data_IF_383329021835
#
_entry.id   IF_383329021835
#
_cell.length_a   1.000
_cell.length_b   1.000
_cell.length_c   1.000
_cell.angle_alpha   90.00
_cell.angle_beta   90.00
_cell.angle_gamma   90.00
#
_symmetry.space_group_name_H-M   'P 1'
#
loop_
_entity.id
_entity.type
_entity.pdbx_description
1 polymer ?
#
# COMPACT_ATOMS: atom_id res chain seq x y z
N UNK A 1 43.21 27.06 -46.44
CA UNK A 1 41.74 27.35 -45.89
C UNK A 1 41.89 27.81 -44.14
N UNK A 2 41.24 28.42 -43.90
CA UNK A 2 41.35 29.07 -42.20
C UNK A 2 40.28 27.68 -41.76
N UNK A 3 40.89 27.14 -40.52
CA UNK A 3 40.22 26.45 -39.68
C UNK A 3 39.56 27.61 -38.93
N UNK A 4 37.83 27.36 -38.80
CA UNK A 4 36.95 27.71 -38.15
C UNK A 4 37.18 27.37 -36.15
N UNK A 5 37.67 27.98 -35.90
CA UNK A 5 37.87 27.54 -34.39
C UNK A 5 36.51 27.75 -33.68
N UNK A 6 35.79 27.03 -33.47
CA UNK A 6 34.21 27.52 -32.64
C UNK A 6 34.53 27.79 -31.72
N UNK A 7 33.99 28.93 -30.87
CA UNK A 7 34.34 28.89 -29.67
C UNK A 7 33.77 28.26 -28.56
N UNK A 8 34.17 28.55 -27.93
CA UNK A 8 34.07 27.25 -26.75
C UNK A 8 31.84 27.83 -26.10
N UNK A 9 31.54 26.52 -26.32
CA UNK A 9 30.03 26.77 -25.59
C UNK A 9 30.04 27.01 -24.05
N UNK A 10 29.03 27.88 -23.77
CA UNK A 10 28.92 28.09 -22.39
C UNK A 10 28.84 26.82 -21.38
N UNK A 11 29.10 26.32 -20.58
CA UNK A 11 28.99 25.47 -19.70
C UNK A 11 27.49 25.73 -18.92
N UNK A 12 26.21 25.50 -19.51
CA UNK A 12 25.35 25.47 -18.40
C UNK A 12 25.22 24.47 -17.16
N UNK A 13 24.92 25.01 -15.95
CA UNK A 13 25.01 23.93 -14.72
C UNK A 13 23.47 23.17 -14.86
N UNK A 14 23.50 22.01 -14.46
CA UNK A 14 22.40 21.59 -13.98
C UNK A 14 21.49 21.75 -13.40
N UNK A 15 20.04 21.98 -13.39
CA UNK A 15 18.96 22.01 -12.85
C UNK A 15 18.51 20.80 -11.63
N UNK A 16 18.58 21.72 -10.43
CA UNK A 16 18.21 20.76 -9.02
C UNK A 16 16.69 20.48 -9.29
N UNK A 17 16.54 19.00 -8.09
CA UNK A 17 15.54 18.65 -8.30
C UNK A 17 14.92 18.74 -6.75
N UNK A 18 14.06 19.38 -6.48
CA UNK A 18 13.18 19.22 -4.99
C UNK A 18 11.93 18.36 -4.97
N UNK A 19 12.18 17.23 -3.70
CA UNK A 19 11.36 16.04 -3.75
C UNK A 19 10.21 16.72 -2.73
N UNK A 20 9.24 15.82 -2.50
CA UNK A 20 8.24 16.09 -1.57
C UNK A 20 9.14 15.10 0.11
N UNK A 21 10.10 14.70 -0.10
CA UNK A 21 10.40 14.03 1.03
C UNK A 21 11.02 14.55 1.88
N UNK A 22 10.67 14.73 3.37
CA UNK A 22 10.65 15.50 4.61
C UNK A 22 11.92 14.59 5.27
N UNK A 23 13.66 15.22 5.50
CA UNK A 23 14.73 14.85 5.89
C UNK A 23 14.05 13.87 7.26
N UNK A 24 13.84 14.52 7.58
CA UNK A 24 13.43 14.38 9.52
C UNK A 24 12.09 13.19 10.01
N UNK A 25 11.11 12.98 8.21
CA UNK A 25 10.37 11.97 8.83
C UNK A 25 11.06 10.76 8.31
N UNK A 26 11.87 11.05 6.93
CA UNK A 26 12.80 9.64 6.45
C UNK A 26 13.50 9.24 7.45
N UNK A 27 14.12 10.11 8.36
CA UNK A 27 15.02 9.13 9.00
C UNK A 27 14.64 8.49 9.96
N UNK A 28 12.98 8.80 10.78
CA UNK A 28 12.44 8.03 11.75
C UNK A 28 11.88 7.21 11.61
N UNK A 29 11.17 7.32 10.00
CA UNK A 29 10.46 5.78 9.02
C UNK A 29 12.07 4.81 9.49
N UNK A 30 12.99 5.17 8.40
CA UNK A 30 13.62 4.45 8.52
C UNK A 30 14.20 3.58 9.15
N UNK A 31 14.13 4.26 10.67
CA UNK A 31 14.69 3.93 12.06
C UNK A 31 13.88 2.95 12.51
N UNK A 32 12.34 3.52 12.31
CA UNK A 32 11.47 2.44 12.84
C UNK A 32 10.85 1.00 11.88
N UNK A 33 11.97 1.44 10.20
CA UNK A 33 11.51 -0.11 9.73
C UNK A 33 12.84 -0.83 9.96
N UNK A 34 13.83 -0.66 10.13
CA UNK A 34 15.16 -1.20 10.80
C UNK A 34 14.64 -1.79 12.04
N UNK A 35 13.97 -1.18 13.06
CA UNK A 35 13.98 -1.97 14.10
C UNK A 35 12.31 -2.94 13.96
N UNK A 36 11.81 -2.74 13.17
CA UNK A 36 10.59 -3.77 12.63
C UNK A 36 11.26 -4.64 12.32
N UNK A 37 11.98 -5.17 11.23
CA UNK A 37 13.17 -5.43 10.09
C UNK A 37 13.53 -6.71 10.92
N UNK A 38 14.38 -6.27 11.86
CA UNK A 38 14.95 -6.74 12.79
C UNK A 38 14.53 -7.61 13.53
N UNK A 39 13.40 -7.17 13.88
CA UNK A 39 12.24 -8.01 15.14
C UNK A 39 11.61 -9.00 14.15
N UNK A 40 11.03 -8.89 13.41
CA UNK A 40 10.34 -9.68 12.59
C UNK A 40 10.88 -10.56 11.39
N UNK A 41 12.60 -10.98 11.56
CA UNK A 41 12.93 -11.68 10.81
C UNK A 41 12.56 -11.86 9.01
N UNK A 42 11.98 -10.21 9.06
CA UNK A 42 11.33 -10.57 7.40
C UNK A 42 12.08 -10.78 6.03
N UNK A 43 11.95 -11.10 5.17
CA UNK A 43 12.67 -11.09 3.87
C UNK A 43 12.68 -9.62 3.27
N UNK A 44 12.07 -8.84 3.37
CA UNK A 44 11.95 -7.15 2.80
C UNK A 44 10.98 -6.68 4.38
N UNK A 45 11.00 -5.03 4.16
CA UNK A 45 9.90 -4.45 4.39
C UNK A 45 10.14 -2.82 4.12
N UNK A 46 8.56 -2.46 3.77
CA UNK A 46 8.51 -0.88 3.15
C UNK A 46 7.90 -0.20 4.27
N UNK A 47 8.28 0.77 4.12
CA UNK A 47 7.30 2.13 4.96
C UNK A 47 7.45 3.21 3.93
N UNK A 48 5.63 3.94 4.15
CA UNK A 48 5.09 5.03 2.97
C UNK A 48 4.81 5.70 3.98
N UNK A 49 5.18 7.34 4.03
CA UNK A 49 4.39 8.17 4.90
C UNK A 49 3.37 9.15 3.69
N UNK A 50 2.49 9.19 3.61
CA UNK A 50 1.75 10.05 2.78
C UNK A 50 1.05 11.40 3.29
N UNK A 51 1.24 12.89 3.00
CA UNK A 51 0.31 13.73 3.28
C UNK A 51 -1.26 13.37 2.50
N UNK A 52 -2.00 13.02 3.65
CA UNK A 52 -3.28 12.78 3.22
C UNK A 52 -3.91 13.57 1.97
N UNK A 53 -3.88 15.50 2.09
CA UNK A 53 -4.54 16.12 1.42
C UNK A 53 -3.47 16.06 -0.06
N UNK A 54 -2.80 16.34 -0.02
CA UNK A 54 -1.95 16.56 -1.29
C UNK A 54 -1.00 15.48 -1.81
N UNK A 55 -1.29 14.21 -1.19
CA UNK A 55 -1.05 13.12 -1.72
C UNK A 55 0.74 12.89 -2.04
N UNK A 56 1.20 13.56 -1.53
CA UNK A 56 3.20 14.15 -1.57
C UNK A 56 3.42 13.01 -0.16
N UNK A 57 4.60 12.22 -0.97
CA UNK A 57 5.23 11.68 -0.16
C UNK A 57 6.36 12.25 0.84
N UNK A 58 6.15 11.81 1.91
CA UNK A 58 6.91 12.31 3.15
C UNK A 58 8.03 11.93 3.28
N UNK A 59 7.71 10.26 3.24
CA UNK A 59 8.79 9.32 3.24
C UNK A 59 9.09 8.01 2.85
N UNK A 60 10.16 7.49 2.04
CA UNK A 60 9.48 5.73 1.38
C UNK A 60 11.10 5.17 2.07
N UNK A 61 10.53 4.30 2.81
CA UNK A 61 11.59 3.78 3.35
C UNK A 61 11.83 1.88 3.40
N UNK A 62 12.65 1.29 2.77
CA UNK A 62 12.59 -0.12 2.59
C UNK A 62 13.57 -0.72 3.31
N UNK A 63 13.83 -1.98 3.76
CA UNK A 63 14.65 -3.15 3.60
C UNK A 63 14.31 -4.15 3.56
N UNK A 64 15.70 -4.93 3.27
CA UNK A 64 17.04 -4.32 3.00
C UNK A 64 17.59 -3.47 2.48
N UNK A 65 18.09 -2.20 2.68
CA UNK A 65 18.38 -1.43 1.74
C UNK A 65 20.26 -1.04 2.00
N UNK A 66 20.79 -0.71 0.61
CA UNK A 66 22.41 -0.32 0.36
C UNK A 66 22.40 1.00 0.18
N UNK A 67 24.03 0.69 0.80
CA UNK A 67 24.58 2.40 0.67
C UNK A 67 24.76 2.60 -0.87
N UNK A 68 24.38 3.77 -1.54
CA UNK A 68 24.54 4.81 -2.90
C UNK A 68 25.76 4.67 -2.77
N UNK A 69 26.56 5.19 -2.22
CA UNK A 69 28.27 5.59 -2.29
C UNK A 69 29.08 4.29 -2.77
N UNK A 70 28.59 3.35 -2.43
CA UNK A 70 29.49 1.87 -2.36
C UNK A 70 28.16 1.02 -3.53
N UNK A 71 27.41 1.23 -3.94
CA UNK A 71 26.39 0.55 -4.62
C UNK A 71 27.01 -0.78 -5.48
N UNK A 72 27.96 -1.27 -5.82
CA UNK A 72 28.78 -1.50 -6.52
C UNK A 72 29.22 -3.55 -5.59
N UNK A 73 29.19 -2.95 -4.61
CA UNK A 73 29.63 -3.43 -3.14
C UNK A 73 27.93 -5.02 -2.81
N UNK A 74 26.79 -4.00 -3.53
CA UNK A 74 25.53 -5.21 -2.97
C UNK A 74 24.91 -5.17 -4.76
N UNK A 75 23.83 -6.76 -4.02
CA UNK A 75 23.75 -7.29 -5.45
C UNK A 75 22.45 -6.36 -6.05
N UNK A 76 22.51 -6.03 -7.56
CA UNK A 76 21.59 -5.30 -8.23
C UNK A 76 20.26 -5.54 -7.46
N UNK A 77 19.34 -6.84 -7.03
CA UNK A 77 18.03 -7.19 -6.76
C UNK A 77 18.31 -5.71 -5.08
N UNK A 78 19.06 -5.32 -4.39
CA UNK A 78 19.22 -4.65 -3.52
C UNK A 78 18.32 -2.71 -4.26
N UNK A 79 18.80 -2.26 -5.52
CA UNK A 79 18.94 -0.97 -6.34
C UNK A 79 17.55 -1.18 -6.43
N UNK A 80 16.51 -1.53 -6.58
CA UNK A 80 15.36 -1.55 -6.85
C UNK A 80 14.44 -0.67 -5.74
N UNK A 81 14.01 0.53 -6.08
CA UNK A 81 12.73 0.28 -4.95
C UNK A 81 11.71 -0.10 -4.85
N UNK A 82 11.52 -1.24 -3.64
CA UNK A 82 10.44 -2.47 -3.72
C UNK A 82 9.08 -1.35 -3.91
N UNK A 83 8.80 -0.19 -3.08
CA UNK A 83 7.79 0.13 -2.61
C UNK A 83 7.12 0.56 -4.32
N UNK A 84 7.95 0.78 -5.07
CA UNK A 84 6.97 1.54 -6.41
C UNK A 84 7.29 -0.27 -7.43
N UNK A 85 8.59 -0.98 -7.12
CA UNK A 85 8.83 -2.33 -7.95
C UNK A 85 7.67 -3.45 -7.84
N UNK A 86 7.15 -3.70 -6.71
CA UNK A 86 7.00 -5.25 -6.44
C UNK A 86 5.22 -5.22 -6.23
N UNK A 87 5.07 -5.61 -6.76
CA UNK A 87 3.22 -6.15 -6.33
C UNK A 87 3.12 -7.41 -5.44
N UNK A 88 2.25 -7.26 -4.31
CA UNK A 88 1.90 -8.33 -3.55
C UNK A 88 0.12 -8.21 -3.25
N UNK A 89 -0.67 -9.57 -3.18
CA UNK A 89 -1.76 -8.92 -2.75
C UNK A 89 -2.34 -8.59 -1.64
N UNK A 90 -3.08 -7.74 -1.21
CA UNK A 90 -2.95 -6.77 -0.45
C UNK A 90 -3.76 -7.40 0.75
N UNK A 91 -4.60 -8.29 0.72
CA UNK A 91 -5.20 -9.03 1.84
C UNK A 91 -6.21 -8.35 2.71
N UNK A 92 -6.40 -8.33 3.64
CA UNK A 92 -7.40 -7.39 4.55
C UNK A 92 -7.27 -6.07 4.68
N UNK A 93 -6.51 -5.61 4.14
CA UNK A 93 -6.04 -4.13 3.80
C UNK A 93 -7.15 -3.78 2.63
N UNK A 94 -7.85 -4.72 1.41
CA UNK A 94 -8.46 -4.57 0.66
C UNK A 94 -9.51 -4.14 1.12
N UNK A 95 -10.03 -4.75 1.99
CA UNK A 95 -11.33 -5.09 2.62
C UNK A 95 -12.31 -3.45 3.08
N UNK A 96 -10.84 -2.42 2.78
CA UNK A 96 -11.38 -0.33 3.41
C UNK A 96 -12.51 -0.68 2.01
N UNK A 97 -12.15 -1.05 0.81
CA UNK A 97 -12.47 -0.49 -0.77
C UNK A 97 -13.83 -1.12 -0.49
N UNK A 98 -13.77 -2.15 -0.43
CA UNK A 98 -15.30 -2.90 -0.69
C UNK A 98 -16.62 -2.35 0.87
N UNK A 99 -16.06 -2.29 1.73
CA UNK A 99 -16.81 -1.22 2.60
C UNK A 99 -17.10 0.12 2.76
N UNK A 100 -16.38 0.46 2.14
CA UNK A 100 -16.33 2.18 1.45
C UNK A 100 -17.00 2.54 0.45
N UNK A 101 -17.36 0.91 -0.64
CA UNK A 101 -18.11 1.20 -2.04
C UNK A 101 -19.49 1.05 -1.37
N UNK A 102 -19.87 -0.25 -0.37
CA UNK A 102 -21.25 -0.62 0.12
C UNK A 102 -21.82 0.68 0.71
N UNK A 103 -21.08 1.35 1.51
CA UNK A 103 -21.65 2.39 2.39
C UNK A 103 -21.80 3.59 1.29
N UNK A 104 -20.93 3.64 0.39
CA UNK A 104 -21.03 4.95 -0.94
C UNK A 104 -22.24 5.01 -1.76
N UNK A 105 -22.57 2.89 -2.02
CA UNK A 105 -23.82 2.59 -2.94
C UNK A 105 -24.91 2.34 -1.80
N UNK A 106 -25.01 2.79 -0.39
CA UNK A 106 -26.06 2.53 0.57
C UNK A 106 -26.62 1.38 0.41
N UNK A 107 -26.27 -0.35 0.23
CA UNK A 107 -26.78 -1.32 0.31
C UNK A 107 -25.72 -1.51 1.38
N UNK A 108 -25.44 -1.23 2.29
CA UNK A 108 -25.04 -0.97 3.94
C UNK A 108 -25.04 -0.09 4.23
N UNK A 109 -25.35 -0.33 5.79
CA UNK A 109 -25.14 0.77 6.65
C UNK A 109 -24.69 0.49 8.26
N UNK A 110 -24.18 1.76 8.86
CA UNK A 110 -23.59 1.27 10.46
C UNK A 110 -24.78 0.08 11.45
N UNK A 111 -25.96 0.03 11.28
CA UNK A 111 -26.66 -0.60 12.20
C UNK A 111 -26.93 -2.23 11.52
N UNK A 112 -26.53 -2.11 10.38
CA UNK A 112 -26.92 -3.74 9.70
C UNK A 112 -26.00 -4.81 10.83
N UNK A 113 -26.90 -5.93 10.70
CA UNK A 113 -26.25 -7.08 11.42
C UNK A 113 -25.87 -8.19 10.52
N UNK A 114 -24.97 -8.52 10.77
CA UNK A 114 -24.35 -9.57 9.82
C UNK A 114 -23.52 -10.97 10.97
N UNK A 115 -23.88 -12.50 10.33
CA UNK A 115 -23.51 -13.03 10.91
C UNK A 115 -22.49 -13.63 10.67
N UNK A 116 -21.55 -14.12 11.84
CA UNK A 116 -20.31 -14.52 11.66
C UNK A 116 -20.39 -16.02 11.89
N UNK A 117 -20.36 -17.43 11.30
CA UNK A 117 -20.04 -18.76 11.96
C UNK A 117 -18.62 -19.42 11.72
N UNK A 118 -17.88 -18.32 11.32
CA UNK A 118 -16.46 -18.88 11.08
C UNK A 118 -16.00 -19.49 9.65
N UNK A 119 -17.25 -19.81 8.79
CA UNK A 119 -17.32 -19.88 7.41
C UNK A 119 -18.29 -19.73 6.42
N UNK A 120 -18.32 -19.31 5.35
CA UNK A 120 -18.99 -19.53 4.53
C UNK A 120 -19.10 -20.08 2.88
N UNK A 121 -19.94 -20.63 2.51
CA UNK A 121 -20.19 -21.21 0.69
C UNK A 121 -20.13 -20.16 0.24
N UNK A 122 -19.68 -19.71 -0.51
CA UNK A 122 -19.99 -18.83 -1.85
C UNK A 122 -19.40 -19.42 -3.30
N UNK A 123 -20.18 -19.40 -4.01
CA UNK A 123 -19.92 -19.64 -5.49
C UNK A 123 -18.96 -20.62 -5.61
N UNK A 124 -19.59 -21.94 -5.19
CA UNK A 124 -18.97 -23.05 -4.75
C UNK A 124 -17.42 -23.30 -4.04
N UNK A 125 -17.35 -22.04 -3.65
CA UNK A 125 -16.04 -22.29 -2.61
C UNK A 125 -16.23 -22.11 -1.10
N UNK A 126 -15.53 -22.70 -0.06
CA UNK A 126 -15.63 -22.18 1.09
C UNK A 126 -14.49 -21.31 1.67
N UNK A 127 -14.91 -20.80 2.05
CA UNK A 127 -14.45 -19.56 3.29
C UNK A 127 -14.47 -19.82 4.30
N UNK A 128 -13.29 -19.49 4.60
CA UNK A 128 -12.94 -19.06 6.37
C UNK A 128 -12.58 -18.00 6.91
N UNK A 129 -12.74 -18.03 8.21
CA UNK A 129 -12.36 -16.87 9.21
C UNK A 129 -11.81 -17.92 10.30
N UNK A 130 -10.71 -17.03 10.95
CA UNK A 130 -10.12 -17.35 11.90
C UNK A 130 -10.25 -17.47 12.98
N UNK A 131 -11.80 -17.26 13.32
CA UNK A 131 -13.03 -17.80 14.16
C UNK A 131 -14.12 -17.41 14.24
N UNK A 132 -14.87 -18.11 14.55
CA UNK A 132 -16.12 -17.48 14.95
C UNK A 132 -16.32 -15.79 15.17
N UNK A 133 -17.36 -15.31 15.13
CA UNK A 133 -17.49 -14.00 15.57
C UNK A 133 -18.84 -13.85 16.12
N UNK A 134 -19.65 -14.94 15.86
CA UNK A 134 -20.89 -14.56 15.95
C UNK A 134 -21.67 -13.64 15.04
N UNK A 135 -22.67 -12.38 16.05
CA UNK A 135 -23.26 -11.56 15.50
C UNK A 135 -22.35 -10.34 15.78
N UNK A 136 -22.18 -9.86 14.44
CA UNK A 136 -21.78 -8.37 14.10
C UNK A 136 -22.17 -7.28 13.51
N UNK A 137 -21.69 -6.13 13.79
CA UNK A 137 -22.28 -4.63 12.90
C UNK A 137 -21.13 -4.60 11.63
N UNK A 138 -21.10 -3.43 11.15
CA UNK A 138 -20.20 -3.20 10.12
C UNK A 138 -18.99 -2.44 10.56
N UNK A 139 -18.74 -1.68 12.16
CA UNK A 139 -17.63 -1.68 12.73
C UNK A 139 -16.78 -2.79 13.52
N UNK A 140 -18.20 -4.10 13.51
CA UNK A 140 -17.06 -5.67 14.09
C UNK A 140 -16.54 -5.87 13.05
N UNK A 141 -16.69 -5.99 11.69
CA UNK A 141 -16.81 -6.51 11.11
C UNK A 141 -15.05 -6.08 10.82
N UNK A 142 -15.48 -4.33 9.97
CA UNK A 142 -13.69 -4.11 10.13
C UNK A 142 -12.67 -4.53 11.61
N UNK A 143 -13.38 -4.25 12.55
CA UNK A 143 -12.35 -3.91 14.13
C UNK A 143 -11.65 -6.14 14.29
N UNK A 144 -12.84 -6.69 13.40
CA UNK A 144 -12.02 -7.87 13.85
C UNK A 144 -11.59 -8.60 12.14
N UNK A 145 -11.68 -7.96 11.26
CA UNK A 145 -10.87 -7.93 9.87
C UNK A 145 -11.83 -9.28 9.71
N UNK A 146 -13.53 -9.34 9.79
CA UNK A 146 -13.99 -10.84 9.14
C UNK A 146 -14.26 -11.06 8.07
N UNK A 147 -13.52 -11.81 7.25
CA UNK A 147 -13.57 -12.06 6.04
C UNK A 147 -15.27 -12.42 5.41
N UNK A 148 -16.18 -13.28 6.42
CA UNK A 148 -17.41 -13.63 6.41
C UNK A 148 -18.43 -12.86 6.12
N UNK A 149 -17.99 -11.31 7.15
CA UNK A 149 -18.83 -10.12 6.96
C UNK A 149 -18.45 -9.42 5.81
N UNK A 150 -17.32 -9.39 5.03
CA UNK A 150 -17.19 -8.72 4.40
C UNK A 150 -17.65 -9.07 3.04
N UNK A 151 -17.50 -10.41 2.93
CA UNK A 151 -18.00 -10.95 1.67
C UNK A 151 -19.58 -10.70 2.01
N UNK A 152 -20.04 -10.92 2.99
CA UNK A 152 -21.74 -10.70 2.86
C UNK A 152 -22.24 -9.43 2.72
N UNK A 153 -21.23 -8.55 3.03
CA UNK A 153 -21.45 -7.38 2.27
C UNK A 153 -20.94 -6.96 0.87
N UNK A 154 -20.08 -7.56 0.35
CA UNK A 154 -19.76 -7.45 -0.70
C UNK A 154 -20.58 -7.95 -1.47
N UNK A 155 -22.12 -9.24 -1.65
CA UNK A 155 -22.43 -10.00 -2.30
C UNK A 155 -23.79 -8.79 -2.32
N UNK A 156 -23.99 -7.69 -1.87
CA UNK A 156 -25.09 -6.52 -1.90
C UNK A 156 -24.31 -5.42 -3.00
N UNK A 157 -23.65 -5.56 -3.46
CA UNK A 157 -22.94 -4.62 -4.57
C UNK A 157 -23.09 -5.66 -5.67
N UNK A 158 -23.36 -3.92 -7.04
CA UNK A 158 -23.16 -4.46 -8.38
C UNK A 158 -21.61 -4.84 -8.41
N UNK A 159 -21.59 -5.63 -9.62
CA UNK A 159 -20.17 -5.88 -10.17
C UNK A 159 -19.42 -5.04 -10.80
N UNK A 160 -20.35 -3.97 -11.44
CA UNK A 160 -19.53 -3.50 -12.20
C UNK A 160 -19.53 -2.18 -11.83
N UNK A 161 -20.42 -1.84 -10.10
CA UNK A 161 -20.02 -0.97 -9.36
C UNK A 161 -18.96 -1.42 -8.81
N UNK A 162 -18.35 -2.16 -8.28
CA UNK A 162 -17.62 -2.59 -7.60
C UNK A 162 -16.16 -2.79 -8.35
N UNK A 163 -16.07 -3.08 -10.36
CA UNK A 163 -14.82 -3.22 -10.43
C UNK A 163 -14.89 -1.31 -10.69
N UNK A 164 -15.90 -0.55 -10.73
CA UNK A 164 -15.46 0.70 -11.08
C UNK A 164 -14.41 1.93 -9.57
N UNK A 165 -15.14 1.03 -9.10
CA UNK A 165 -14.61 1.80 -7.77
C UNK A 165 -13.01 1.45 -7.08
N UNK A 166 -12.83 0.19 -7.82
CA UNK A 166 -11.45 -0.05 -7.48
C UNK A 166 -10.37 0.54 -8.98
N UNK A 167 -11.13 1.09 -9.57
CA UNK A 167 -10.44 1.89 -10.70
C UNK A 167 -10.49 3.20 -10.52
N UNK A 168 -11.48 3.70 -9.77
CA UNK A 168 -11.24 5.20 -9.34
C UNK A 168 -9.87 6.22 -8.70
#
# INVERSE_FOLDING_TARGET
>A
MPLSIKEPTTHKDGHSIVLTIDEVIQYITEEALDKAFQKSKAKAGIAIVVEPKTGEILAMAIKPSYDPNYFNKYPRDLWRNRAVTDAYEPGSTFKVITIATALEERVVNLNDQFYCKGWIKYNGHIFHDIHQHGSQNLTDIVKNSCNIGVIQTGTRLDEKVFEKSIRR
#
